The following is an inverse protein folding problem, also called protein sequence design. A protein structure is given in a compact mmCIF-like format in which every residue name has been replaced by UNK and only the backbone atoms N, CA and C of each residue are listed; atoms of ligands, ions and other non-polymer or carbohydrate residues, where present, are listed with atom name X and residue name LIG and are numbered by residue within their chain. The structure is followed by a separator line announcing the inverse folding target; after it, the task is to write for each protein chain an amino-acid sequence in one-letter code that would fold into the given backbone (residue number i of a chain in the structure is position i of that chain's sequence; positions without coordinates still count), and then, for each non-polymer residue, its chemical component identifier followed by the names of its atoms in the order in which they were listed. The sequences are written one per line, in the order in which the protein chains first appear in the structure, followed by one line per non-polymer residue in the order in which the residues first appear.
data_IF_419739538039
#
_entry.id   IF_419739538039
#
_cell.length_a   1.000
_cell.length_b   1.000
_cell.length_c   1.000
_cell.angle_alpha   90.00
_cell.angle_beta   90.00
_cell.angle_gamma   90.00
#
_symmetry.space_group_name_H-M   'P 1'
#
loop_
_entity.id
_entity.type
_entity.pdbx_description
1 polymer ?
#
# COMPACT_ATOMS: atom_id res chain seq x y z
N UNK A 1 2.91 15.64 0.84
CA UNK A 1 3.44 14.38 1.30
C UNK A 1 2.55 13.31 1.18
N UNK A 2 3.12 12.10 0.77
CA UNK A 2 2.41 10.87 0.97
C UNK A 2 3.77 9.61 0.95
N UNK A 3 3.59 9.50 2.22
CA UNK A 3 4.51 8.14 2.77
C UNK A 3 4.57 6.86 1.88
N UNK A 4 5.06 6.01 2.04
CA UNK A 4 5.06 5.00 0.72
C UNK A 4 6.11 3.92 0.96
N UNK A 5 5.85 2.45 1.21
CA UNK A 5 7.03 1.63 0.97
C UNK A 5 6.56 0.27 0.57
N UNK A 6 7.43 -0.39 -0.19
CA UNK A 6 7.17 -1.37 -0.40
C UNK A 6 7.27 -2.65 0.04
N UNK A 7 6.54 -3.53 -0.17
CA UNK A 7 6.62 -4.95 0.47
C UNK A 7 7.26 -6.22 -0.92
N UNK A 8 8.31 -6.63 -0.04
CA UNK A 8 9.05 -8.35 -1.12
C UNK A 8 7.58 -9.36 -0.95
N UNK A 9 7.74 -10.17 -2.12
CA UNK A 9 6.63 -11.23 -1.24
C UNK A 9 7.45 -12.13 -0.32
N UNK A 10 8.59 -12.17 0.55
CA UNK A 10 9.08 -12.53 1.86
C UNK A 10 7.97 -11.49 2.34
N UNK A 11 7.34 -10.45 2.43
CA UNK A 11 7.08 -9.90 3.30
C UNK A 11 7.77 -8.98 3.60
N UNK A 12 8.57 -8.59 3.97
CA UNK A 12 9.88 -7.18 4.41
C UNK A 12 9.71 -6.64 3.11
N UNK A 13 10.22 -5.14 3.92
CA UNK A 13 10.02 -3.93 3.57
C UNK A 13 11.18 -4.20 2.50
N UNK A 14 11.04 -3.35 1.02
CA UNK A 14 12.05 -3.47 0.16
C UNK A 14 13.12 -1.83 0.18
N UNK A 15 14.26 -2.26 0.13
CA UNK A 15 15.27 -0.82 -0.07
C UNK A 15 14.54 -0.10 -1.33
N UNK A 16 14.28 1.29 -1.16
CA UNK A 16 13.47 2.30 -2.32
C UNK A 16 14.73 3.06 -2.74
N UNK A 17 14.95 2.93 -3.92
CA UNK A 17 15.69 4.18 -4.74
C UNK A 17 15.03 4.85 -5.53
N UNK A 18 15.49 6.10 -5.79
CA UNK A 18 14.83 7.28 -6.28
C UNK A 18 15.89 8.17 -6.56
N UNK A 19 15.83 8.40 -8.41
CA UNK A 19 16.81 9.28 -8.77
C UNK A 19 18.21 8.64 -8.61
N UNK A 20 18.76 7.67 -8.68
CA UNK A 20 20.30 6.81 -7.73
C UNK A 20 20.31 7.16 -6.30
N UNK A 21 19.04 7.39 -5.42
CA UNK A 21 19.50 7.69 -4.19
C UNK A 21 18.81 6.98 -3.67
N UNK A 22 19.01 6.46 -2.60
CA UNK A 22 18.71 5.35 -1.64
C UNK A 22 18.03 6.32 -0.43
N UNK A 23 16.69 5.64 -0.27
CA UNK A 23 15.76 6.18 0.62
C UNK A 23 15.34 5.80 1.83
N UNK A 24 16.31 4.47 2.30
CA UNK A 24 15.66 3.56 3.34
C UNK A 24 14.47 2.63 2.66
N UNK A 25 13.33 2.19 3.97
CA UNK A 25 12.54 0.95 3.19
C UNK A 25 11.09 1.83 3.54
N UNK A 26 10.86 3.21 3.78
CA UNK A 26 9.91 4.16 3.60
C UNK A 26 10.46 5.59 3.09
N UNK A 27 9.85 6.05 2.14
CA UNK A 27 9.94 7.19 1.98
C UNK A 27 8.87 8.42 2.12
N UNK A 28 8.81 9.54 1.60
CA UNK A 28 7.77 10.56 1.16
C UNK A 28 8.04 11.12 0.18
N UNK A 29 6.76 11.00 -0.56
CA UNK A 29 6.39 11.95 -1.89
C UNK A 29 5.78 12.91 -1.71
N UNK A 30 6.57 14.04 -2.72
CA UNK A 30 5.87 14.91 -2.32
C UNK A 30 4.89 15.36 -3.38
N UNK A 31 3.36 15.03 -3.24
CA UNK A 31 2.41 15.26 -4.28
C UNK A 31 2.33 17.00 -4.41
N UNK A 32 2.91 17.73 -6.06
CA UNK A 32 2.94 19.14 -5.69
C UNK A 32 1.96 19.34 -7.27
N UNK A 33 2.05 18.34 -7.85
CA UNK A 33 1.02 18.94 -9.33
C UNK A 33 -0.16 17.72 -9.21
N UNK A 34 -1.52 18.24 -10.49
CA UNK A 34 -2.01 17.08 -10.69
C UNK A 34 -2.39 15.47 -10.90
N UNK A 35 -1.02 15.94 -11.71
CA UNK A 35 -0.65 14.07 -12.04
C UNK A 35 1.31 14.35 -12.07
N UNK A 36 1.72 13.40 -11.42
CA UNK A 36 3.02 13.04 -10.84
C UNK A 36 3.30 11.74 -11.45
N UNK A 37 4.74 10.96 -12.12
CA UNK A 37 5.50 9.81 -11.85
C UNK A 37 6.70 9.97 -10.79
N UNK A 38 6.76 8.52 -10.29
CA UNK A 38 7.62 8.68 -9.13
C UNK A 38 8.13 7.08 -9.85
N UNK A 39 9.65 6.87 -9.92
CA UNK A 39 10.44 5.74 -10.44
C UNK A 39 10.87 5.30 -9.32
N UNK A 40 10.77 3.90 -8.57
CA UNK A 40 11.35 3.11 -8.03
C UNK A 40 12.13 2.13 -8.67
N UNK A 41 13.82 2.32 -8.42
CA UNK A 41 14.97 1.74 -8.92
C UNK A 41 14.98 0.23 -8.45
N UNK A 42 15.78 0.07 -9.20
CA UNK A 42 16.41 -2.10 -8.70
C UNK A 42 15.13 -2.45 -7.58
N UNK A 43 14.25 -2.55 -8.31
CA UNK A 43 13.34 -3.40 -7.95
C UNK A 43 13.08 -4.73 -8.22
N UNK A 44 13.86 -5.89 -7.39
CA UNK A 44 13.89 -7.13 -8.42
C UNK A 44 12.64 -7.89 -8.40
N UNK A 45 11.36 -7.60 -7.45
CA UNK A 45 10.20 -8.54 -7.99
C UNK A 45 9.29 -7.73 -7.95
N UNK A 46 7.69 -8.01 -8.56
CA UNK A 46 6.59 -7.59 -7.98
C UNK A 46 6.01 -7.02 -6.44
N UNK A 47 6.31 -6.15 -6.10
CA UNK A 47 6.17 -5.46 -4.69
C UNK A 47 4.69 -5.34 -4.66
N UNK A 48 4.32 -6.09 -3.51
CA UNK A 48 2.81 -4.91 -2.85
C UNK A 48 3.08 -3.81 -2.40
N UNK A 49 2.70 -2.69 -2.55
CA UNK A 49 3.27 -1.37 -2.19
C UNK A 49 1.98 -0.59 -0.69
N UNK A 50 2.65 -0.39 0.17
CA UNK A 50 2.13 0.38 1.36
C UNK A 50 2.09 2.10 1.15
N UNK A 51 0.89 2.32 0.56
CA UNK A 51 0.99 4.03 0.04
C UNK A 51 0.02 4.23 1.64
N UNK A 52 0.18 5.69 1.62
CA UNK A 52 -0.11 6.16 3.17
C UNK A 52 0.06 6.16 4.22
N UNK A 53 1.27 5.49 4.09
CA UNK A 53 2.13 5.05 5.86
C UNK A 53 1.79 6.22 6.80
N UNK A 54 1.88 5.97 8.02
CA UNK A 54 1.43 6.55 9.36
C UNK A 54 -0.01 7.91 9.26
N UNK A 55 -0.63 7.74 8.13
CA UNK A 55 -1.64 8.33 7.46
C UNK A 55 -1.36 9.50 7.00
N UNK A 56 -0.22 10.07 6.64
CA UNK A 56 0.57 11.06 6.11
C UNK A 56 -0.03 11.98 5.60
N UNK A 57 -1.28 11.49 5.28
CA UNK A 57 -1.81 12.96 4.84
C UNK A 57 -3.58 12.91 4.60
N UNK A 58 -4.31 13.51 5.76
CA UNK A 58 -6.00 13.43 5.48
C UNK A 58 -6.37 13.43 4.03
N UNK A 59 -6.25 12.29 2.85
CA UNK A 59 -6.88 12.33 1.56
C UNK A 59 -7.46 10.75 1.67
N UNK A 60 -8.22 11.11 0.57
CA UNK A 60 -9.00 9.51 0.15
C UNK A 60 -8.23 8.60 -0.74
N UNK A 61 -7.68 7.91 -0.50
CA UNK A 61 -6.71 7.09 -1.52
C UNK A 61 -7.66 6.18 -2.41
N UNK A 62 -7.38 6.41 -3.85
CA UNK A 62 -7.75 4.82 -4.60
C UNK A 62 -6.92 4.47 -5.11
N UNK A 63 -7.02 2.95 -4.87
CA UNK A 63 -5.79 1.90 -5.22
C UNK A 63 -6.98 1.02 -5.31
N UNK A 64 -6.39 0.20 -6.49
CA UNK A 64 -7.18 -1.22 -6.77
C UNK A 64 -6.38 -2.51 -6.17
N UNK A 65 -6.53 -2.25 -5.00
CA UNK A 65 -6.10 -3.61 -4.51
C UNK A 65 -6.90 -5.14 -4.73
N UNK A 66 -6.22 -5.82 -4.81
CA UNK A 66 -6.63 -7.40 -4.85
C UNK A 66 -7.02 -7.96 -3.55
N UNK A 67 -7.67 -8.87 -3.53
CA UNK A 67 -7.75 -9.27 -1.99
C UNK A 67 -6.33 -10.45 -1.57
N UNK A 68 -5.38 -10.55 -2.57
CA UNK A 68 -3.95 -11.01 -2.13
C UNK A 68 -3.17 -9.84 -1.83
N UNK A 69 -3.09 -8.81 -2.09
CA UNK A 69 -2.80 -7.62 -1.90
C UNK A 69 -2.75 -7.66 -0.48
N UNK A 70 -3.99 -7.03 -0.25
CA UNK A 70 -4.53 -6.71 1.19
C UNK A 70 -3.99 -7.77 2.38
N UNK A 71 -4.00 -9.04 1.69
CA UNK A 71 -3.80 -10.10 3.10
C UNK A 71 -2.33 -9.78 3.26
N UNK A 72 -1.82 -9.46 2.21
CA UNK A 72 0.07 -9.61 2.48
C UNK A 72 0.24 -8.62 3.03
N UNK A 73 -0.40 -7.64 2.94
CA UNK A 73 -0.30 -6.01 3.60
C UNK A 73 -0.77 -6.81 5.17
N UNK A 74 -2.03 -7.15 5.44
CA UNK A 74 -2.51 -7.47 6.88
C UNK A 74 -1.48 -8.36 7.46
N UNK A 75 -1.16 -8.77 6.77
CA UNK A 75 0.01 -10.20 7.37
C UNK A 75 1.28 -9.51 7.73
N UNK A 76 1.88 -8.63 7.15
CA UNK A 76 3.16 -8.06 6.88
C UNK A 76 3.43 -6.68 7.27
N UNK A 77 2.83 -5.91 6.31
CA UNK A 77 3.34 -4.26 6.33
C UNK A 77 3.46 -4.00 7.72
N UNK A 78 5.21 -3.31 7.91
CA UNK A 78 5.51 -2.83 8.68
C UNK A 78 4.72 -1.68 9.39
N UNK A 79 3.81 -0.98 8.70
CA UNK A 79 2.77 0.24 9.08
C UNK A 79 1.76 -0.32 9.84
N UNK A 80 1.66 -0.57 11.04
CA UNK A 80 0.56 -0.33 11.61
C UNK A 80 -1.05 0.17 11.35
N UNK A 81 -0.89 1.08 10.43
CA UNK A 81 -1.73 1.38 10.05
C UNK A 81 -2.78 0.98 8.46
N UNK A 82 -2.23 0.93 7.82
CA UNK A 82 -1.97 0.05 6.55
C UNK A 82 -2.51 -1.70 6.61
N UNK A 83 -1.57 -2.04 7.85
CA UNK A 83 -1.92 -3.60 8.35
C UNK A 83 -3.57 -3.24 8.89
N UNK A 84 -3.82 -2.16 10.08
CA UNK A 84 -5.41 -2.23 10.33
C UNK A 84 -6.39 -2.08 9.38
N UNK A 85 -6.34 -1.24 8.06
CA UNK A 85 -6.74 -0.75 6.80
C UNK A 85 -6.80 -2.30 6.26
N UNK A 86 -5.79 -2.81 6.04
CA UNK A 86 -6.37 -4.03 5.18
C UNK A 86 -7.07 -4.75 5.81
N UNK A 87 -7.12 -5.23 6.94
CA UNK A 87 -8.17 -6.01 7.68
C UNK A 87 -9.48 -5.52 7.56
N UNK A 88 -9.68 -4.50 7.54
CA UNK A 88 -10.72 -3.59 7.73
C UNK A 88 -11.48 -3.94 6.02
N UNK A 89 -10.79 -3.31 5.46
CA UNK A 89 -10.85 -3.86 3.46
C UNK A 89 -11.66 -5.05 3.66
N UNK A 90 -10.69 -6.20 3.76
CA UNK A 90 -10.59 -7.50 3.38
C UNK A 90 -12.33 -7.71 3.96
N UNK A 91 -12.44 -7.64 5.42
CA UNK A 91 -13.24 -7.88 5.61
C UNK A 91 -14.76 -7.08 5.60
N UNK A 92 -15.19 -6.18 5.70
CA UNK A 92 -15.90 -5.23 4.42
C UNK A 92 -16.13 -5.64 2.97
N UNK A 93 -15.24 -6.46 2.45
CA UNK A 93 -15.36 -6.56 0.70
C UNK A 93 -15.93 -8.04 0.90
N UNK A 94 -15.70 -8.81 2.11
CA UNK A 94 -15.76 -10.13 2.68
C UNK A 94 -17.98 -9.52 2.92
N UNK A 95 -18.20 -8.74 4.01
CA UNK A 95 -19.26 -8.29 4.65
C UNK A 95 -20.42 -8.84 3.31
N UNK A 96 -19.98 -7.08 2.33
CA UNK A 96 -20.33 -6.83 1.75
C UNK A 96 -20.95 -8.09 0.41
N UNK A 97 -20.06 -8.84 0.53
CA UNK A 97 -19.97 -10.17 -0.74
C UNK A 97 -21.28 -10.97 -0.14
N UNK A 98 -21.54 -11.27 0.97
CA UNK A 98 -22.10 -11.96 1.74
C UNK A 98 -23.57 -11.53 1.81
N UNK A 99 -23.48 -10.02 2.07
CA UNK A 99 -25.44 -9.42 2.08
C UNK A 99 -25.85 -8.89 0.95
N UNK A 100 -24.78 -9.12 -0.30
CA UNK A 100 -25.00 -8.80 -2.01
C UNK A 100 -25.49 -10.18 -2.29
N UNK A 101 -24.83 -11.20 -1.71
CA UNK A 101 -25.84 -12.84 -2.11
C UNK A 101 -27.11 -12.94 -1.31
N UNK A 102 -27.21 -12.36 -0.61
CA UNK A 102 -28.75 -12.58 0.22
C UNK A 102 -29.77 -11.72 -0.02
N UNK A 103 -29.71 -10.99 -1.67
CA UNK A 103 -30.46 -10.06 -1.97
C UNK A 103 -30.73 -10.44 -3.10
N UNK A 104 -31.20 -12.14 -3.82
CA UNK A 104 -31.93 -12.15 -5.09
C UNK A 104 -32.91 -13.56 -4.58
#
# INVERSE_FOLDING_TARGET
PVAVGLLGADGKDMPLVIDGEERGTTTVLELTESEQSFVFENVQEQPTPSILRDFSAPIVLDYNYGDADLLHLFNNDSDPVNRWEAGQRLAMGRLLKLTGEAGV
#
